data_IF_568857409556
#
_entry.id   IF_568857409556
#
_cell.length_a   1.000
_cell.length_b   1.000
_cell.length_c   1.000
_cell.angle_alpha   90.00
_cell.angle_beta   90.00
_cell.angle_gamma   90.00
#
_symmetry.space_group_name_H-M   'P 1'
#
loop_
_entity.id
_entity.type
_entity.pdbx_description
1 polymer ?
#
# COMPACT_ATOMS: atom_id res chain seq x y z
N UNK A 1 -45.09 -6.50 -22.17
CA UNK A 1 -43.75 -6.46 -22.49
C UNK A 1 -43.26 -4.94 -22.85
N UNK A 2 -42.32 -4.88 -22.03
CA UNK A 2 -41.65 -3.62 -22.04
C UNK A 2 -41.19 -2.72 -23.33
N UNK A 3 -41.70 -1.50 -24.20
CA UNK A 3 -41.60 -1.08 -25.20
C UNK A 3 -40.20 -0.74 -25.17
N UNK A 4 -39.52 -1.10 -25.65
CA UNK A 4 -38.09 -1.34 -26.14
C UNK A 4 -38.22 -0.24 -27.14
N UNK A 5 -37.60 1.32 -26.57
CA UNK A 5 -37.49 2.16 -27.47
C UNK A 5 -35.92 2.25 -27.02
N UNK A 6 -34.51 2.14 -28.50
CA UNK A 6 -33.63 2.55 -28.49
C UNK A 6 -33.08 3.57 -27.49
N UNK A 7 -32.54 3.98 -26.54
CA UNK A 7 -31.78 5.06 -25.93
C UNK A 7 -31.21 5.61 -26.96
N UNK A 8 -30.86 7.16 -27.15
CA UNK A 8 -30.26 7.85 -27.47
C UNK A 8 -30.13 8.76 -26.61
N UNK A 9 -28.54 8.78 -26.80
CA UNK A 9 -27.63 9.71 -25.87
C UNK A 9 -27.46 11.27 -26.37
N UNK A 10 -28.07 12.07 -25.50
CA UNK A 10 -28.04 13.41 -25.71
C UNK A 10 -26.37 14.21 -25.86
N UNK A 11 -26.24 15.28 -26.30
CA UNK A 11 -25.26 15.58 -26.62
C UNK A 11 -24.57 16.51 -24.90
N UNK A 12 -26.18 16.73 -24.06
CA UNK A 12 -25.89 17.23 -22.76
C UNK A 12 -25.68 16.24 -22.36
N UNK A 13 -26.15 15.09 -22.40
CA UNK A 13 -26.03 13.98 -21.48
C UNK A 13 -24.53 13.42 -21.70
N UNK A 14 -23.79 13.35 -22.55
CA UNK A 14 -22.57 13.33 -23.34
C UNK A 14 -21.30 14.25 -22.72
N UNK A 15 -21.81 15.61 -22.73
CA UNK A 15 -21.20 16.34 -21.23
C UNK A 15 -20.82 16.00 -20.43
N UNK A 16 -22.22 16.06 -19.79
CA UNK A 16 -22.35 15.28 -17.92
C UNK A 16 -21.70 14.10 -17.90
N UNK A 17 -21.79 13.07 -18.90
CA UNK A 17 -20.80 12.09 -18.52
C UNK A 17 -19.29 12.15 -18.40
N UNK A 18 -18.72 12.94 -19.87
CA UNK A 18 -17.23 13.30 -19.60
C UNK A 18 -17.07 14.35 -18.21
N UNK A 19 -17.60 15.23 -17.90
CA UNK A 19 -17.10 15.82 -16.97
C UNK A 19 -17.26 15.01 -15.58
N UNK A 20 -18.03 14.08 -15.33
CA UNK A 20 -17.91 13.14 -14.17
C UNK A 20 -17.31 12.20 -14.22
N UNK A 21 -17.19 11.51 -15.01
CA UNK A 21 -15.62 10.69 -15.30
C UNK A 21 -14.46 10.87 -15.25
N UNK A 22 -14.21 12.62 -15.92
CA UNK A 22 -13.43 13.18 -15.68
C UNK A 22 -12.74 13.51 -14.28
N UNK A 23 -13.79 13.28 -13.42
CA UNK A 23 -13.85 14.01 -11.99
C UNK A 23 -13.68 12.61 -10.71
N UNK A 24 -13.77 11.99 -11.70
CA UNK A 24 -13.79 10.48 -11.01
C UNK A 24 -14.49 9.95 -10.22
N UNK A 25 -15.94 10.37 -10.73
CA UNK A 25 -17.31 9.21 -10.70
C UNK A 25 -17.40 8.19 -10.54
N UNK A 26 -17.41 6.97 -10.11
CA UNK A 26 -18.06 6.25 -10.45
C UNK A 26 -18.89 5.83 -11.46
N UNK A 27 -19.12 4.90 -12.53
CA UNK A 27 -19.92 4.56 -13.42
C UNK A 27 -21.24 4.26 -12.95
N UNK A 28 -21.64 3.67 -11.75
CA UNK A 28 -23.09 3.73 -11.24
C UNK A 28 -23.61 4.57 -10.39
N UNK A 29 -22.80 5.76 -10.09
CA UNK A 29 -23.29 6.97 -9.88
C UNK A 29 -23.98 7.56 -10.82
N UNK A 30 -23.43 7.82 -11.75
CA UNK A 30 -22.88 8.85 -13.26
C UNK A 30 -24.31 7.87 -13.38
N UNK A 31 -24.67 6.76 -13.77
CA UNK A 31 -26.07 6.05 -14.58
C UNK A 31 -27.39 6.29 -13.53
N UNK A 32 -27.15 6.10 -11.86
CA UNK A 32 -27.97 6.91 -11.49
C UNK A 32 -28.21 8.06 -11.29
N UNK A 33 -27.49 9.22 -11.45
CA UNK A 33 -27.96 10.13 -11.60
C UNK A 33 -28.32 10.71 -13.16
N UNK A 34 -28.46 10.11 -14.48
CA UNK A 34 -28.71 9.96 -15.53
C UNK A 34 -30.43 8.92 -15.53
N UNK A 35 -30.57 8.51 -14.53
CA UNK A 35 -31.76 7.69 -14.71
C UNK A 35 -31.92 6.33 -15.37
N UNK A 36 -30.56 6.10 -15.96
CA UNK A 36 -30.51 4.79 -16.82
C UNK A 36 -30.10 4.00 -16.23
N UNK A 37 -29.95 2.74 -16.95
CA UNK A 37 -29.17 1.16 -16.46
C UNK A 37 -27.56 1.46 -16.62
N UNK A 38 -27.10 0.46 -15.96
CA UNK A 38 -25.01 1.21 -16.07
C UNK A 38 -25.03 0.56 -17.34
N UNK A 39 -25.69 -1.12 -17.53
CA UNK A 39 -25.53 -1.14 -19.21
C UNK A 39 -25.39 0.18 -20.34
N UNK A 40 -26.60 0.54 -20.04
CA UNK A 40 -26.83 1.52 -21.29
C UNK A 40 -25.78 3.17 -20.69
N UNK A 41 -25.61 3.07 -19.90
CA UNK A 41 -24.08 3.85 -19.82
C UNK A 41 -22.90 3.61 -20.64
N UNK A 42 -22.57 2.47 -19.99
CA UNK A 42 -21.24 1.76 -21.25
C UNK A 42 -21.79 1.65 -22.29
N UNK A 43 -22.81 1.30 -23.10
CA UNK A 43 -23.16 0.95 -24.02
C UNK A 43 -22.84 2.52 -25.37
N UNK A 44 -23.49 3.73 -24.78
CA UNK A 44 -24.09 4.70 -25.48
C UNK A 44 -23.20 6.14 -25.38
N UNK A 45 -22.05 5.48 -24.02
CA UNK A 45 -21.31 6.69 -23.78
C UNK A 45 -20.06 6.19 -22.99
N UNK A 46 -19.38 5.58 -24.21
CA UNK A 46 -18.22 4.51 -23.70
C UNK A 46 -17.02 5.78 -24.23
N UNK A 47 -16.66 6.53 -24.90
CA UNK A 47 -16.11 7.34 -25.37
C UNK A 47 -15.53 8.25 -24.46
N UNK A 48 -16.87 8.92 -23.74
CA UNK A 48 -16.83 10.05 -22.57
C UNK A 48 -16.44 9.68 -21.28
N UNK A 49 -16.62 8.12 -21.05
CA UNK A 49 -15.84 7.59 -19.54
C UNK A 49 -14.63 7.11 -19.58
N UNK A 50 -14.26 6.62 -21.23
CA UNK A 50 -13.09 6.89 -21.25
C UNK A 50 -11.77 8.09 -21.18
N UNK A 51 -12.65 8.94 -22.10
CA UNK A 51 -11.81 10.12 -22.72
C UNK A 51 -11.84 11.18 -21.50
N UNK A 52 -12.95 10.96 -20.61
CA UNK A 52 -12.83 12.29 -19.59
C UNK A 52 -11.86 12.13 -18.69
N UNK A 53 -11.31 10.92 -18.25
CA UNK A 53 -9.97 11.25 -17.07
C UNK A 53 -9.22 11.39 -17.66
N UNK A 54 -8.59 11.35 -18.98
CA UNK A 54 -7.67 11.66 -19.70
C UNK A 54 -7.45 13.18 -19.58
N UNK A 55 -8.80 13.63 -20.44
CA UNK A 55 -9.01 15.18 -20.55
C UNK A 55 -8.63 15.97 -19.25
N UNK A 56 -9.46 15.28 -17.89
CA UNK A 56 -9.09 16.12 -16.92
C UNK A 56 -7.61 15.72 -16.44
N UNK A 57 -7.37 15.00 -16.38
CA UNK A 57 -5.95 14.77 -15.89
C UNK A 57 -4.70 15.72 -16.83
N UNK A 58 -5.00 15.67 -18.02
CA UNK A 58 -4.27 16.73 -19.03
C UNK A 58 -4.58 18.21 -18.61
N UNK A 59 -5.61 18.52 -18.29
CA UNK A 59 -6.28 19.78 -17.57
C UNK A 59 -5.34 20.12 -15.94
N UNK A 60 -5.24 19.18 -15.76
CA UNK A 60 -4.72 19.54 -14.45
C UNK A 60 -3.49 19.52 -14.81
N UNK A 61 -2.78 18.76 -15.43
CA UNK A 61 -0.94 18.93 -15.71
C UNK A 61 -0.60 19.94 -16.37
N UNK A 62 -1.43 20.80 -16.95
CA UNK A 62 -1.52 21.97 -18.02
C UNK A 62 -1.22 23.20 -17.18
N UNK A 63 -2.49 22.97 -16.34
CA UNK A 63 -2.70 23.95 -14.84
C UNK A 63 -1.53 24.03 -14.31
N UNK A 64 -1.13 23.06 -13.62
CA UNK A 64 0.08 23.25 -12.33
C UNK A 64 1.51 23.06 -13.34
N UNK A 65 1.77 22.74 -14.62
CA UNK A 65 2.59 23.04 -14.94
C UNK A 65 3.06 24.94 -15.32
N UNK A 66 1.83 25.40 -15.65
CA UNK A 66 1.69 26.65 -15.97
C UNK A 66 2.28 27.38 -14.28
N UNK A 67 1.42 26.95 -13.63
CA UNK A 67 1.64 27.50 -11.93
C UNK A 67 2.93 27.30 -11.49
N UNK A 68 3.55 26.22 -12.05
CA UNK A 68 5.60 25.71 -12.11
C UNK A 68 6.44 26.83 -13.10
N UNK A 69 5.82 26.97 -14.12
CA UNK A 69 7.04 27.69 -14.82
C UNK A 69 6.76 29.36 -14.58
N UNK A 70 5.36 30.29 -14.72
CA UNK A 70 4.89 31.06 -14.69
C UNK A 70 4.29 31.90 -13.31
N UNK A 71 3.54 30.90 -12.39
CA UNK A 71 2.56 31.65 -10.91
C UNK A 71 3.70 31.44 -10.27
N UNK A 72 5.05 31.17 -9.97
CA UNK A 72 6.01 31.13 -9.12
C UNK A 72 5.57 30.12 -8.03
N UNK A 73 4.30 29.30 -8.45
CA UNK A 73 4.34 28.23 -7.01
C UNK A 73 5.62 27.22 -6.91
N UNK A 74 6.37 27.41 -5.84
CA UNK A 74 7.49 26.59 -5.54
C UNK A 74 6.77 25.19 -5.35
N UNK A 75 5.31 25.17 -4.41
CA UNK A 75 4.97 23.81 -4.19
C UNK A 75 4.55 22.96 -5.64
N UNK A 76 4.33 23.36 -6.64
CA UNK A 76 4.14 23.01 -8.26
C UNK A 76 5.47 22.32 -8.48
N UNK A 77 6.23 23.35 -8.64
CA UNK A 77 7.54 23.47 -9.35
C UNK A 77 8.13 21.83 -8.71
N UNK A 78 8.00 21.74 -7.24
CA UNK A 78 8.61 20.98 -6.23
C UNK A 78 8.10 19.15 -6.50
N UNK A 79 6.40 19.30 -6.73
CA UNK A 79 5.85 18.26 -7.11
C UNK A 79 6.00 17.75 -8.63
N UNK A 80 6.08 18.71 -9.82
CA UNK A 80 6.79 18.28 -11.01
C UNK A 80 7.79 17.61 -11.25
N UNK A 81 8.86 17.95 -9.96
CA UNK A 81 10.10 17.50 -10.15
C UNK A 81 10.12 15.95 -9.09
N UNK A 82 9.74 15.64 -8.45
CA UNK A 82 9.36 14.74 -7.89
C UNK A 82 8.65 13.42 -9.00
N UNK A 83 7.27 14.23 -8.97
CA UNK A 83 5.86 13.01 -9.58
C UNK A 83 6.56 13.07 -10.96
N UNK A 84 7.22 13.50 -11.93
CA UNK A 84 7.18 13.56 -13.34
C UNK A 84 8.51 13.91 -13.66
N UNK A 85 9.62 13.94 -13.07
CA UNK A 85 11.00 14.85 -13.78
C UNK A 85 12.05 13.86 -13.12
N UNK A 86 11.19 12.61 -11.81
CA UNK A 86 12.09 11.70 -11.61
C UNK A 86 12.67 11.83 -10.40
N UNK A 87 12.85 12.82 -9.72
CA UNK A 87 13.41 13.88 -8.71
C UNK A 87 12.95 12.75 -7.18
N UNK A 88 14.37 12.16 -6.77
CA UNK A 88 13.61 11.12 -5.67
C UNK A 88 14.92 11.96 -4.31
N UNK A 89 14.36 11.75 -2.91
CA UNK A 89 14.91 12.28 -1.94
C UNK A 89 16.10 10.60 -1.98
N UNK A 90 17.18 11.17 -1.50
CA UNK A 90 18.32 10.37 -0.85
C UNK A 90 18.33 10.16 0.69
N UNK A 91 18.11 9.11 0.95
CA UNK A 91 18.01 8.97 2.73
C UNK A 91 19.46 7.99 2.98
N UNK A 92 20.33 8.61 3.38
CA UNK A 92 21.44 7.59 3.86
C UNK A 92 21.23 7.59 5.55
N UNK A 93 21.12 6.21 5.39
CA UNK A 93 20.77 5.24 6.66
C UNK A 93 21.83 4.87 7.18
N UNK A 94 22.62 5.76 8.29
CA UNK A 94 24.07 5.20 9.13
C UNK A 94 23.48 4.17 10.11
N UNK A 95 23.74 3.15 10.32
CA UNK A 95 23.61 2.21 11.14
C UNK A 95 24.96 2.12 12.13
N UNK A 96 24.25 2.36 13.27
CA UNK A 96 25.26 2.61 14.41
C UNK A 96 24.73 1.39 15.18
N UNK A 97 25.98 0.21 15.14
CA UNK A 97 25.92 -0.79 15.84
C UNK A 97 26.22 -0.29 17.24
N UNK A 98 25.76 -0.22 18.28
CA UNK A 98 25.43 -0.08 19.51
C UNK A 98 25.96 -1.65 20.31
N UNK A 99 27.48 -1.92 20.70
CA UNK A 99 27.76 -2.84 20.97
C UNK A 99 26.84 -3.68 22.38
N UNK A 100 25.79 -4.00 21.53
CA UNK A 100 24.86 -4.35 22.88
C UNK A 100 25.37 -5.50 23.88
N UNK A 101 25.48 -4.83 24.90
CA UNK A 101 25.66 -6.01 26.23
C UNK A 101 26.28 -7.57 26.21
N UNK A 102 26.99 -7.83 24.95
CA UNK A 102 27.59 -8.97 25.10
C UNK A 102 27.46 -9.92 26.40
N UNK A 103 28.43 -9.08 27.67
CA UNK A 103 28.37 -9.50 28.68
C UNK A 103 27.53 -9.84 29.43
N UNK A 104 26.68 -9.10 29.58
CA UNK A 104 25.29 -9.60 30.08
C UNK A 104 24.86 -10.66 29.63
N UNK A 105 24.64 -11.14 28.12
CA UNK A 105 24.25 -11.98 27.65
C UNK A 105 24.95 -13.55 27.91
N UNK A 106 26.24 -13.31 27.68
CA UNK A 106 26.98 -14.49 27.96
C UNK A 106 26.96 -14.50 29.35
N UNK A 107 26.73 -13.93 30.48
CA UNK A 107 26.47 -14.31 32.34
C UNK A 107 25.42 -14.67 32.47
N UNK A 108 24.37 -14.26 31.61
CA UNK A 108 23.30 -14.73 31.76
C UNK A 108 23.09 -16.46 31.41
N UNK A 109 23.82 -16.54 30.43
CA UNK A 109 23.70 -18.27 30.00
C UNK A 109 25.00 -19.06 30.77
N UNK A 110 25.92 -18.61 31.15
CA UNK A 110 27.32 -18.75 31.92
C UNK A 110 26.22 -19.12 33.70
N UNK A 111 25.04 -18.08 34.02
CA UNK A 111 25.04 -18.83 35.34
C UNK A 111 23.52 -19.42 35.43
N UNK A 112 22.91 -19.92 34.11
CA UNK A 112 22.42 -20.78 33.94
C UNK A 112 22.81 -22.32 34.06
N UNK A 113 23.99 -22.47 33.23
CA UNK A 113 24.71 -23.43 32.85
C UNK A 113 25.26 -23.85 34.61
N UNK A 114 26.05 -23.15 35.25
CA UNK A 114 26.25 -23.44 36.65
C UNK A 114 24.91 -23.60 37.55
N UNK A 115 23.58 -23.64 37.34
CA UNK A 115 22.83 -23.73 38.02
C UNK A 115 22.16 -25.25 37.91
N UNK A 116 22.62 -25.24 36.63
CA UNK A 116 22.02 -26.59 36.08
C UNK A 116 22.89 -27.93 36.38
N UNK A 117 24.40 -27.51 36.44
CA UNK A 117 25.41 -28.68 36.65
C UNK A 117 25.50 -28.72 38.27
N UNK A 118 24.79 -27.49 39.07
CA UNK A 118 24.71 -27.72 40.61
C UNK A 118 23.45 -28.95 41.40
N UNK A 119 22.25 -29.62 40.01
CA UNK A 119 21.26 -30.06 40.40
C UNK A 119 22.05 -30.91 39.92
N UNK A 120 22.98 -31.91 38.82
CA UNK A 120 23.49 -32.86 38.83
C UNK A 120 23.81 -33.72 40.33
N UNK A 121 23.05 -34.86 40.40
CA UNK A 121 24.30 -36.01 41.29
C UNK A 121 25.22 -36.06 41.06
N UNK A 122 26.05 -35.78 42.17
CA UNK A 122 27.66 -36.51 42.67
C UNK A 122 28.09 -37.85 42.05
N UNK A 123 26.84 -38.73 41.82
CA UNK A 123 27.52 -40.15 41.07
C UNK A 123 27.39 -39.87 39.64
N UNK A 124 28.02 -40.54 39.11
CA UNK A 124 28.67 -39.95 37.53
C UNK A 124 27.80 -40.87 37.02
N UNK A 125 27.50 -42.26 37.59
CA UNK A 125 26.35 -43.40 37.00
C UNK A 125 24.89 -42.47 37.24
N UNK A 126 25.02 -41.90 38.01
CA UNK A 126 23.16 -41.39 38.46
C UNK A 126 22.89 -40.25 37.09
N UNK A 127 23.92 -39.80 37.26
CA UNK A 127 24.27 -38.12 36.04
C UNK A 127 23.71 -38.37 35.16
N UNK A 128 24.17 -40.07 34.54
CA UNK A 128 24.36 -40.23 33.37
C UNK A 128 22.74 -40.52 33.20
N UNK A 129 22.20 -41.81 33.96
CA UNK A 129 20.84 -41.93 34.22
C UNK A 129 19.87 -41.05 34.31
N UNK A 130 19.78 -39.65 34.49
CA UNK A 130 19.01 -38.62 34.51
C UNK A 130 19.16 -37.77 33.27
N UNK A 131 20.62 -37.67 32.59
CA UNK A 131 20.66 -36.86 31.11
C UNK A 131 20.02 -37.63 30.04
N UNK A 132 20.13 -38.97 30.44
CA UNK A 132 19.69 -39.67 29.26
C UNK A 132 17.44 -39.94 29.13
N UNK A 133 17.14 -39.55 30.58
CA UNK A 133 16.13 -39.32 30.65
C UNK A 133 15.21 -38.24 30.31
N UNK A 134 16.23 -36.93 30.44
CA UNK A 134 15.44 -35.38 29.91
C UNK A 134 16.23 -35.45 28.44
N UNK A 135 16.95 -36.51 27.66
CA UNK A 135 17.08 -36.37 26.43
C UNK A 135 16.02 -37.35 25.72
N UNK A 136 15.69 -38.53 26.43
CA UNK A 136 14.58 -39.18 25.60
C UNK A 136 12.90 -39.13 25.67
N UNK A 137 12.69 -37.66 26.16
CA UNK A 137 11.23 -37.38 26.52
C UNK A 137 10.43 -38.13 26.64
N UNK A 138 10.42 -39.07 27.46
CA UNK A 138 8.92 -40.15 27.90
C UNK A 138 8.14 -39.01 29.15
N UNK A 139 7.49 -38.91 29.01
CA UNK A 139 6.38 -38.37 30.01
C UNK A 139 6.14 -39.77 30.87
N UNK A 140 5.70 -39.10 32.21
CA UNK A 140 4.30 -40.20 32.55
C UNK A 140 3.85 -38.85 33.17
#
# INVERSE_FOLDING_TARGET
>A
MPQGHAFEATDDQRRTVRAMSGFGVPHDDIATLLRIDPKTLRKHFRWELDSGSIEATAKVGQSLYRMATEGGSVAAAIFWMKARAGWREKHEVTVQAEMADSDGARQRVARRIEALVSRLPDDPVEASRVYQHLIQGRAE
#
